data_IF_857241553812
#
_entry.id   IF_857241553812
#
_cell.length_a   1.000
_cell.length_b   1.000
_cell.length_c   1.000
_cell.angle_alpha   90.00
_cell.angle_beta   90.00
_cell.angle_gamma   90.00
#
_symmetry.space_group_name_H-M   'P 1'
#
loop_
_entity.id
_entity.type
_entity.pdbx_description
1 polymer ?
#
# COMPACT_ATOMS: atom_id res chain seq x y z
N UNK A 1 -12.77 5.10 7.00
CA UNK A 1 -11.38 4.79 6.99
C UNK A 1 -11.19 3.33 7.32
N UNK A 2 -10.37 2.58 6.41
CA UNK A 2 -10.03 1.38 6.24
C UNK A 2 -8.48 1.42 7.58
N UNK A 3 -8.45 -0.01 7.73
CA UNK A 3 -7.11 -0.06 8.34
C UNK A 3 -6.69 -1.60 7.76
N UNK A 4 -5.34 -2.06 8.08
CA UNK A 4 -4.84 -2.91 7.45
C UNK A 4 -3.67 -3.65 9.45
N UNK A 5 -3.91 -4.89 9.94
CA UNK A 5 -2.66 -4.98 10.63
C UNK A 5 -1.23 -5.24 10.16
N UNK A 6 -0.23 -4.70 10.74
CA UNK A 6 1.22 -5.32 10.22
C UNK A 6 0.84 -6.93 9.78
N UNK A 7 1.39 -7.31 9.17
CA UNK A 7 1.13 -8.88 8.65
C UNK A 7 2.57 -9.65 9.63
N UNK A 8 1.71 -10.33 10.21
CA UNK A 8 2.65 -11.49 11.69
C UNK A 8 2.59 -12.43 10.72
N UNK A 9 3.18 -13.07 10.23
CA UNK A 9 3.65 -14.37 9.33
C UNK A 9 3.04 -15.50 10.22
N UNK A 10 2.41 -16.03 10.73
CA UNK A 10 2.31 -17.27 11.59
C UNK A 10 3.33 -18.60 10.85
N UNK A 11 3.84 -18.63 11.37
CA UNK A 11 5.31 -20.32 11.02
C UNK A 11 3.83 -21.57 10.41
N UNK A 12 4.61 -21.33 9.29
CA UNK A 12 3.78 -22.67 8.56
C UNK A 12 2.66 -22.53 7.41
N UNK A 13 2.52 -20.93 7.50
CA UNK A 13 1.36 -20.43 6.10
C UNK A 13 2.12 -19.68 5.24
N UNK A 14 1.64 -20.05 3.55
CA UNK A 14 2.42 -19.81 2.71
C UNK A 14 1.89 -18.42 1.76
N UNK A 15 1.08 -17.58 2.54
CA UNK A 15 0.37 -16.57 1.93
C UNK A 15 0.60 -15.78 3.56
N UNK A 16 1.06 -14.38 3.89
CA UNK A 16 0.79 -13.65 5.26
C UNK A 16 -1.22 -13.32 5.45
N UNK A 17 -1.22 -13.13 6.45
CA UNK A 17 -2.57 -12.78 6.56
C UNK A 17 -2.89 -11.57 7.15
N UNK A 18 -3.84 -11.00 6.83
CA UNK A 18 -3.81 -9.69 7.45
C UNK A 18 -5.16 -9.02 8.26
N UNK A 19 -5.19 -8.54 8.90
CA UNK A 19 -6.36 -8.34 9.67
C UNK A 19 -7.06 -7.00 9.06
N UNK A 20 -7.91 -7.06 8.26
CA UNK A 20 -9.09 -5.82 7.32
C UNK A 20 -9.54 -5.14 8.32
N UNK A 21 -9.85 -3.83 8.78
CA UNK A 21 -10.77 -3.39 9.54
C UNK A 21 -10.91 -2.19 9.00
N UNK A 22 -12.56 -2.16 8.97
CA UNK A 22 -13.41 -0.72 8.32
C UNK A 22 -14.20 -0.17 9.69
N UNK A 23 -13.92 1.19 9.97
CA UNK A 23 -14.55 1.85 10.97
C UNK A 23 -15.22 2.84 10.61
N UNK A 24 -16.61 2.98 10.37
CA UNK A 24 -17.62 4.12 10.02
C UNK A 24 -18.59 4.77 11.73
N UNK A 25 -18.13 5.58 11.76
CA UNK A 25 -18.58 6.27 12.59
C UNK A 25 -19.90 7.21 12.23
N UNK A 26 -20.61 7.29 12.75
CA UNK A 26 -22.25 8.06 12.85
C UNK A 26 -22.22 8.99 13.12
N UNK A 27 -21.16 9.62 14.06
CA UNK A 27 -21.02 10.93 15.23
C UNK A 27 -21.84 11.45 15.84
N UNK A 28 -23.00 11.07 15.92
CA UNK A 28 -24.04 11.39 16.60
C UNK A 28 -24.58 10.35 18.24
N UNK A 29 -24.10 9.28 18.18
CA UNK A 29 -24.04 8.67 19.24
C UNK A 29 -23.07 8.02 20.08
N UNK A 30 -21.84 8.70 19.70
CA UNK A 30 -20.21 8.15 20.51
C UNK A 30 -20.33 6.40 20.11
N UNK A 31 -21.07 6.16 19.40
CA UNK A 31 -20.45 4.31 18.57
C UNK A 31 -20.31 4.67 17.17
N UNK A 32 -19.53 3.12 17.33
CA UNK A 32 -19.02 3.06 15.81
C UNK A 32 -19.22 1.52 15.28
N UNK A 33 -19.54 1.56 14.01
CA UNK A 33 -19.65 0.40 13.09
C UNK A 33 -18.07 -0.65 12.92
N UNK A 34 -17.73 -1.21 13.35
CA UNK A 34 -16.65 -1.63 12.75
C UNK A 34 -16.29 -3.00 12.35
N UNK A 35 -16.21 -3.45 11.36
CA UNK A 35 -15.64 -4.40 10.37
C UNK A 35 -14.50 -5.12 10.63
N UNK A 36 -14.65 -6.70 11.14
CA UNK A 36 -12.94 -7.05 11.28
C UNK A 36 -13.04 -8.26 10.00
N UNK A 37 -12.21 -8.26 8.98
CA UNK A 37 -12.25 -9.12 7.74
C UNK A 37 -10.82 -9.48 8.10
N UNK A 38 -10.13 -11.02 8.45
CA UNK A 38 -9.02 -11.50 8.14
C UNK A 38 -8.88 -12.13 6.61
N UNK A 39 -7.81 -11.56 5.62
CA UNK A 39 -7.65 -12.13 4.23
C UNK A 39 -6.28 -12.01 4.26
N UNK A 40 -5.84 -12.67 3.18
CA UNK A 40 -4.49 -12.82 2.71
C UNK A 40 -4.03 -11.41 2.57
N UNK A 41 -3.10 -10.74 2.83
CA UNK A 41 -2.18 -9.50 2.67
C UNK A 41 -2.03 -10.11 0.77
N UNK A 42 -2.54 -8.40 0.21
CA UNK A 42 -2.72 -8.19 -1.14
C UNK A 42 -3.88 -8.99 -1.32
N UNK A 43 -4.91 -8.40 -1.54
CA UNK A 43 -6.47 -8.37 -1.88
C UNK A 43 -6.78 -9.04 -3.67
N UNK A 44 -6.17 -8.57 -4.49
CA UNK A 44 -6.10 -8.99 -5.92
C UNK A 44 -5.43 -10.30 -5.71
N UNK A 45 -4.31 -10.58 -4.91
CA UNK A 45 -3.46 -11.84 -5.59
C UNK A 45 -4.12 -13.28 -4.50
N UNK A 46 -5.51 -12.55 -3.74
CA UNK A 46 -6.19 -13.37 -3.40
C UNK A 46 -7.15 -14.37 -4.36
N UNK A 47 -7.73 -13.43 -5.18
CA UNK A 47 -8.79 -13.43 -6.22
C UNK A 47 -8.20 -14.34 -7.19
N UNK A 48 -7.34 -14.18 -7.92
CA UNK A 48 -6.25 -14.88 -8.39
C UNK A 48 -5.90 -16.10 -8.47
N UNK A 49 -6.08 -16.97 -6.94
CA UNK A 49 -5.56 -17.57 -6.03
C UNK A 49 -6.57 -18.40 -5.77
N UNK A 50 -7.76 -17.72 -5.59
CA UNK A 50 -8.99 -18.53 -5.38
C UNK A 50 -8.74 -19.03 -3.71
N UNK A 51 -8.16 -17.97 -3.21
CA UNK A 51 -7.70 -17.89 -1.83
C UNK A 51 -8.93 -16.75 -0.92
N UNK A 52 -10.28 -17.51 -0.83
CA UNK A 52 -11.34 -16.43 0.38
C UNK A 52 -10.77 -15.70 1.38
N UNK A 53 -11.04 -14.53 1.60
CA UNK A 53 -11.01 -13.67 2.92
C UNK A 53 -12.13 -14.53 3.64
N UNK A 54 -11.44 -14.33 5.11
CA UNK A 54 -12.48 -15.00 6.04
C UNK A 54 -13.54 -14.76 6.67
N UNK A 55 -14.55 -14.79 7.13
CA UNK A 55 -15.85 -14.27 7.39
C UNK A 55 -15.67 -12.67 8.16
N UNK A 56 -16.12 -11.91 7.45
CA UNK A 56 -16.60 -10.84 8.36
C UNK A 56 -17.69 -10.63 9.31
N UNK A 57 -16.75 -9.76 9.81
CA UNK A 57 -17.42 -9.89 11.09
C UNK A 57 -18.18 -8.19 12.38
N UNK A 58 -18.64 -7.83 11.49
CA UNK A 58 -19.45 -6.58 11.76
C UNK A 58 -19.66 -6.49 13.39
N UNK A 59 -19.41 -5.63 14.16
CA UNK A 59 -19.52 -4.97 15.78
C UNK A 59 -20.01 -3.78 15.88
N UNK A 60 -20.72 -3.63 16.63
CA UNK A 60 -21.18 -1.97 17.12
C UNK A 60 -20.47 -1.53 17.99
N UNK A 61 -19.38 -0.82 18.40
CA UNK A 61 -18.58 -0.50 19.16
C UNK A 61 -18.56 0.87 19.60
N UNK A 62 -18.06 1.27 21.53
CA UNK A 62 -18.10 2.47 22.05
C UNK A 62 -16.95 3.35 21.52
N UNK A 63 -17.64 4.26 21.03
CA UNK A 63 -16.19 5.40 20.45
C UNK A 63 -15.50 6.23 21.91
N UNK A 64 -14.29 6.59 22.43
CA UNK A 64 -13.96 7.40 23.04
C UNK A 64 -12.59 8.03 22.98
N UNK A 65 -12.84 9.10 23.10
CA UNK A 65 -11.57 9.95 22.38
C UNK A 65 -10.90 10.63 23.81
N UNK A 66 -9.92 10.22 24.06
CA UNK A 66 -8.82 10.85 25.07
C UNK A 66 -7.60 11.13 24.66
N UNK A 67 -7.57 12.42 25.10
CA UNK A 67 -6.16 13.46 24.67
C UNK A 67 -6.06 13.13 23.09
N UNK A 68 -4.87 12.53 22.57
CA UNK A 68 -5.37 12.35 21.31
C UNK A 68 -4.78 10.42 20.62
N UNK A 69 -5.80 10.30 21.63
CA UNK A 69 -5.82 9.20 21.14
C UNK A 69 -7.95 8.52 20.73
N UNK A 70 -8.07 7.62 20.05
CA UNK A 70 -9.40 6.73 19.79
C UNK A 70 -9.13 5.78 20.43
N UNK A 71 -9.85 5.27 21.30
CA UNK A 71 -10.52 4.60 21.65
C UNK A 71 -12.28 3.67 20.98
N UNK A 72 -12.07 2.62 20.40
CA UNK A 72 -13.09 1.81 19.98
C UNK A 72 -13.05 0.62 20.83
N UNK A 73 -13.69 0.23 21.80
CA UNK A 73 -14.09 -0.88 22.62
C UNK A 73 -15.28 -1.56 22.68
N UNK A 74 -15.43 -2.93 21.99
CA UNK A 74 -16.49 -3.92 22.06
C UNK A 74 -15.88 -4.93 23.01
N UNK A 75 -16.60 -6.07 23.34
CA UNK A 75 -16.31 -7.35 23.94
C UNK A 75 -15.48 -8.23 24.30
N UNK A 76 -15.09 -8.46 22.63
CA UNK A 76 -13.98 -9.12 22.35
C UNK A 76 -12.99 -8.67 21.48
N UNK A 77 -13.29 -6.92 20.88
CA UNK A 77 -12.23 -6.38 20.46
C UNK A 77 -12.08 -5.04 20.92
N UNK A 78 -10.53 -4.54 20.82
CA UNK A 78 -10.25 -3.29 21.22
C UNK A 78 -9.44 -2.67 20.36
N UNK A 79 -9.82 -1.61 19.85
CA UNK A 79 -8.80 -0.64 18.89
C UNK A 79 -8.19 0.98 19.49
N UNK A 80 -7.08 0.95 19.58
CA UNK A 80 -6.70 2.37 20.21
C UNK A 80 -5.79 3.20 19.04
N UNK A 81 -6.04 3.98 18.40
CA UNK A 81 -5.20 5.01 17.39
C UNK A 81 -4.86 5.98 17.92
N UNK A 82 -3.72 5.91 17.95
CA UNK A 82 -2.87 7.58 17.38
C UNK A 82 -3.63 8.59 16.70
N UNK A 83 -3.84 10.01 17.21
CA UNK A 83 -4.14 10.76 16.12
C UNK A 83 -3.29 11.92 16.33
N UNK A 84 -2.95 11.34 14.96
CA UNK A 84 -1.75 12.47 14.60
C UNK A 84 -2.32 13.43 13.24
N UNK A 85 -1.43 14.59 13.31
CA UNK A 85 -1.44 15.57 12.17
C UNK A 85 -1.51 14.85 10.63
N UNK A 86 -2.30 14.58 10.03
CA UNK A 86 -2.20 13.95 8.89
C UNK A 86 -3.20 12.46 8.05
N UNK A 87 -3.06 11.99 7.35
CA UNK A 87 -4.55 11.43 6.61
C UNK A 87 -3.91 9.68 7.34
N UNK A 88 -2.78 9.35 7.98
CA UNK A 88 -2.68 8.19 8.73
C UNK A 88 -2.66 7.84 9.96
N UNK A 89 -2.97 7.09 10.16
CA UNK A 89 -3.39 6.80 11.94
C UNK A 89 -2.52 5.54 12.45
N UNK A 90 -1.60 5.57 13.23
CA UNK A 90 -1.09 4.21 13.66
C UNK A 90 -2.10 4.07 15.18
N UNK A 91 -2.12 2.76 15.56
CA UNK A 91 -2.46 2.09 16.43
C UNK A 91 -2.61 0.47 16.77
N UNK A 92 -3.29 -0.07 18.26
CA UNK A 92 -3.36 -1.46 18.26
C UNK A 92 -4.58 -2.22 18.29
N UNK A 93 -4.46 -2.94 17.30
CA UNK A 93 -5.80 -4.55 17.66
C UNK A 93 -5.33 -4.90 18.51
N UNK A 94 -6.39 -5.16 19.66
CA UNK A 94 -6.24 -6.41 20.81
C UNK A 94 -7.45 -7.40 20.20
N UNK A 95 -7.48 -8.73 20.09
CA UNK A 95 -8.34 -9.25 20.11
C UNK A 95 -8.16 -10.77 20.98
N UNK A 96 -9.10 -11.01 21.71
CA UNK A 96 -8.89 -12.53 22.12
C UNK A 96 -7.08 -13.10 22.66
N UNK A 97 -6.46 -12.00 23.37
CA UNK A 97 -4.97 -12.18 23.62
C UNK A 97 -4.13 -11.77 22.85
N UNK A 98 -4.02 -11.69 21.62
CA UNK A 98 -3.51 -11.14 20.34
C UNK A 98 -3.20 -9.45 20.81
N UNK A 99 -2.57 -8.68 20.14
CA UNK A 99 -2.17 -7.79 19.74
C UNK A 99 -1.16 -7.59 18.56
N UNK A 100 -1.83 -6.71 17.60
CA UNK A 100 -1.01 -6.62 16.99
C UNK A 100 -1.09 -4.49 16.61
N UNK A 101 0.09 -4.45 15.56
CA UNK A 101 0.16 -3.00 15.18
C UNK A 101 -0.89 -2.74 13.78
N UNK A 102 -0.98 -1.44 13.63
CA UNK A 102 -2.16 -1.18 13.02
C UNK A 102 -2.01 -0.10 12.30
N UNK A 103 -1.98 -0.10 11.01
CA UNK A 103 -1.84 1.17 10.09
C UNK A 103 -3.28 1.62 9.34
N UNK A 104 -3.65 2.32 9.45
CA UNK A 104 -4.97 3.17 9.10
C UNK A 104 -4.85 4.56 8.84
N UNK A 105 -5.93 4.62 7.36
CA UNK A 105 -5.72 5.68 6.32
C UNK A 105 -7.67 5.86 6.22
N UNK A 106 -7.49 6.88 5.93
CA UNK A 106 -8.77 7.65 4.94
C UNK A 106 -8.97 7.02 3.66
N UNK A 107 -10.17 6.54 3.57
CA UNK A 107 -10.16 5.98 2.02
C UNK A 107 -10.42 6.91 0.82
N UNK A 108 -10.83 8.28 1.59
CA UNK A 108 -10.77 9.89 0.62
C UNK A 108 -9.01 10.19 0.43
N UNK A 109 -8.33 9.45 1.10
CA UNK A 109 -6.77 10.07 0.72
C UNK A 109 -6.47 9.44 -0.29
N UNK A 110 -6.69 8.56 -1.22
CA UNK A 110 -6.56 8.04 -2.73
C UNK A 110 -7.00 8.41 -3.18
N UNK A 111 -8.80 9.90 -3.55
CA UNK A 111 -9.31 9.76 -4.23
C UNK A 111 -10.20 8.67 -4.49
N UNK A 112 -10.87 9.16 -5.26
CA UNK A 112 -11.95 8.16 -5.82
C UNK A 112 -11.35 8.76 -7.48
N UNK A 113 -12.47 7.88 -8.56
CA UNK A 113 -11.83 7.73 -10.18
C UNK A 113 -12.38 9.08 -10.33
N UNK A 114 -13.27 9.73 -9.85
CA UNK A 114 -13.95 10.92 -10.60
C UNK A 114 -14.09 12.14 -9.65
N UNK A 115 -13.24 11.93 -7.70
CA UNK A 115 -13.05 12.90 -7.50
C UNK A 115 -11.83 13.31 -7.13
N UNK A 116 -11.29 14.50 -6.89
CA UNK A 116 -9.71 14.92 -6.37
C UNK A 116 -9.76 14.57 -4.68
N UNK A 117 -8.88 13.86 -4.46
CA UNK A 117 -8.35 13.50 -3.22
C UNK A 117 -8.48 14.49 -2.22
N UNK A 118 -9.47 14.06 -0.97
CA UNK A 118 -9.79 15.32 -0.24
C UNK A 118 -8.45 15.45 0.55
N UNK A 119 -7.10 14.74 0.62
CA UNK A 119 -6.01 14.44 1.04
C UNK A 119 -5.06 14.75 0.14
N UNK A 120 -4.68 16.22 -0.05
CA UNK A 120 -3.23 16.46 -1.04
C UNK A 120 -1.84 15.67 -0.24
N UNK A 121 -1.67 14.91 -0.77
CA UNK A 121 -0.06 14.33 -0.66
C UNK A 121 0.64 15.24 -0.95
N UNK A 122 1.80 15.13 -0.23
CA UNK A 122 2.82 16.75 -0.11
C UNK A 122 3.37 16.63 -1.64
N UNK A 123 3.59 15.43 -1.87
CA UNK A 123 4.19 15.46 -3.64
C UNK A 123 3.14 14.79 -4.54
N UNK A 124 3.16 15.06 -5.50
CA UNK A 124 2.18 14.27 -6.82
C UNK A 124 3.64 14.44 -8.38
N UNK A 125 3.09 13.57 -9.31
CA UNK A 125 3.83 13.53 -10.40
C UNK A 125 3.67 14.30 -11.42
N UNK A 126 4.73 15.39 -11.87
CA UNK A 126 4.30 16.50 -12.81
C UNK A 126 4.70 15.58 -14.23
N UNK A 127 3.25 15.62 -14.64
CA UNK A 127 3.21 14.46 -16.06
C UNK A 127 3.78 15.29 -17.75
N UNK A 128 4.31 16.61 -17.38
CA UNK A 128 5.09 17.47 -18.13
C UNK A 128 6.09 17.64 -18.35
N UNK A 129 6.56 17.60 -16.43
CA UNK A 129 8.16 17.37 -16.06
C UNK A 129 8.97 15.83 -16.03
N UNK A 130 8.08 15.18 -15.80
CA UNK A 130 8.21 13.62 -15.46
C UNK A 130 8.98 13.33 -14.13
N UNK A 131 8.87 14.31 -13.24
CA UNK A 131 9.26 14.27 -12.16
C UNK A 131 8.70 14.60 -10.51
N UNK A 132 8.85 14.06 -9.69
CA UNK A 132 7.94 14.45 -8.16
C UNK A 132 8.16 15.86 -8.20
N UNK A 133 6.88 16.65 -7.34
CA UNK A 133 7.10 18.17 -7.14
C UNK A 133 6.31 18.48 -5.82
N UNK A 134 6.63 19.06 -4.65
CA UNK A 134 5.33 19.77 -4.33
C UNK A 134 4.69 20.67 -4.65
N UNK A 135 3.88 21.25 -4.24
CA UNK A 135 3.27 22.68 -4.13
C UNK A 135 3.26 23.76 -4.73
N UNK A 136 4.63 23.79 -4.59
CA UNK A 136 5.75 24.89 -4.66
C UNK A 136 6.42 24.66 -6.00
N UNK A 137 6.60 23.45 -6.87
CA UNK A 137 7.33 22.90 -7.62
C UNK A 137 8.99 22.24 -7.40
N UNK A 138 8.73 22.31 -6.49
CA UNK A 138 10.20 21.25 -5.88
C UNK A 138 10.48 19.84 -5.85
N UNK A 139 11.28 19.76 -6.16
CA UNK A 139 11.32 18.32 -6.05
C UNK A 139 10.98 17.74 -4.55
N UNK A 140 9.85 16.64 -4.22
CA UNK A 140 9.17 15.98 -3.33
C UNK A 140 9.29 14.44 -3.58
N UNK A 141 9.30 13.89 -2.20
CA UNK A 141 8.70 12.43 -2.02
C UNK A 141 7.84 12.56 -0.71
N UNK A 142 6.71 10.89 -0.75
CA UNK A 142 5.38 10.79 -0.14
C UNK A 142 6.55 9.81 0.87
N UNK A 143 6.63 10.21 2.17
CA UNK A 143 6.67 9.45 2.76
C UNK A 143 5.17 8.51 3.35
N UNK A 144 4.51 7.10 2.90
CA UNK A 144 3.69 6.74 2.65
C UNK A 144 3.96 5.48 3.96
N UNK A 145 3.21 4.98 4.39
CA UNK A 145 2.82 3.27 4.83
C UNK A 145 3.05 2.76 4.35
N UNK A 146 4.35 1.61 4.36
CA UNK A 146 4.27 0.83 3.11
C UNK A 146 3.15 -0.63 3.18
N UNK A 147 2.20 -0.50 4.24
CA UNK A 147 0.82 -1.10 4.43
C UNK A 147 0.06 -0.34 3.57
N UNK A 148 -0.44 0.66 3.36
CA UNK A 148 -1.03 1.01 2.71
C UNK A 148 -0.46 1.10 0.90
N UNK A 149 0.62 1.14 0.95
CA UNK A 149 1.21 0.77 -0.86
C UNK A 149 0.89 -0.24 -1.13
N UNK A 150 0.85 -1.81 -0.64
CA UNK A 150 0.92 -2.98 -0.31
C UNK A 150 -1.10 -3.29 -0.42
N UNK A 151 -1.83 -2.67 0.56
CA UNK A 151 -3.35 -2.59 0.39
C UNK A 151 -3.86 -2.21 -0.82
N UNK A 152 -3.27 -1.15 -1.40
CA UNK A 152 -3.78 -0.86 -2.54
C UNK A 152 -3.48 -0.02 -3.53
N UNK A 153 -2.33 -0.21 -3.61
CA UNK A 153 -1.30 -0.76 -5.54
C UNK A 153 -0.64 1.16 -5.38
N UNK A 154 -1.50 1.68 -4.72
CA UNK A 154 -0.82 3.55 -4.51
C UNK A 154 0.35 3.99 -4.08
N UNK A 155 1.45 4.36 -4.70
CA UNK A 155 2.28 4.79 -4.47
C UNK A 155 2.90 5.78 -5.34
N UNK A 156 2.63 6.87 -6.02
CA UNK A 156 2.69 7.62 -6.41
C UNK A 156 3.49 8.61 -5.87
N UNK A 157 4.74 8.87 -6.39
CA UNK A 157 5.95 9.71 -5.72
C UNK A 157 6.30 9.16 -3.98
N UNK A 158 6.18 7.53 -4.08
CA UNK A 158 6.19 7.32 -2.75
C UNK A 158 8.04 6.80 -2.65
N UNK A 159 8.46 7.56 -1.47
CA UNK A 159 9.70 7.32 -1.19
C UNK A 159 9.54 5.39 -0.38
N UNK A 160 10.19 4.56 -1.16
CA UNK A 160 10.11 3.06 -1.21
C UNK A 160 11.26 3.44 -0.90
N UNK A 161 12.71 3.46 -1.17
CA UNK A 161 13.81 3.12 -0.81
C UNK A 161 14.46 1.94 0.18
N UNK A 162 15.11 0.96 -0.28
CA UNK A 162 15.46 -0.37 0.45
C UNK A 162 14.20 -0.59 1.10
N UNK A 163 13.52 -0.28 1.08
CA UNK A 163 12.18 -1.06 1.32
C UNK A 163 11.46 -2.33 0.37
N UNK A 164 11.20 -3.69 1.28
CA UNK A 164 11.26 -5.02 0.47
C UNK A 164 9.60 -4.58 0.14
N UNK A 165 9.07 -4.67 -0.53
CA UNK A 165 7.85 -5.01 -1.42
C UNK A 165 7.24 -6.15 -1.06
N UNK A 166 7.97 -7.25 -1.52
CA UNK A 166 7.79 -8.16 -0.85
C UNK A 166 7.66 -8.34 0.45
N UNK A 167 6.37 -9.14 0.51
CA UNK A 167 6.42 -9.72 2.53
C UNK A 167 7.23 -11.19 2.29
N UNK A 168 7.78 -11.01 3.43
CA UNK A 168 9.00 -12.42 3.89
C UNK A 168 8.88 -13.74 3.66
N UNK A 169 7.40 -14.39 2.47
CA UNK A 169 6.93 -15.01 2.58
C UNK A 169 6.38 -15.48 1.02
N UNK A 170 6.05 -14.05 0.48
CA UNK A 170 5.59 -14.18 -1.03
C UNK A 170 6.20 -14.54 -1.68
N UNK A 171 6.78 -15.59 -1.89
CA UNK A 171 7.50 -15.88 -3.10
C UNK A 171 7.46 -15.52 -4.95
N UNK A 172 6.05 -14.76 -4.79
CA UNK A 172 5.86 -14.10 -6.05
C UNK A 172 4.46 -13.25 -5.94
N UNK A 173 5.27 -11.96 -5.42
CA UNK A 173 4.10 -10.99 -5.01
C UNK A 173 3.59 -10.36 -6.32
N UNK A 174 2.40 -9.97 -6.32
CA UNK A 174 1.65 -9.93 -7.70
C UNK A 174 1.36 -8.21 -7.41
N UNK A 175 2.16 -7.64 -7.95
CA UNK A 175 2.08 -5.95 -8.22
C UNK A 175 1.35 -5.75 -8.93
N UNK A 176 0.72 -6.11 -9.89
CA UNK A 176 0.33 -6.19 -11.43
C UNK A 176 -0.84 -4.51 -11.12
N UNK A 177 -0.51 -3.49 -12.26
CA UNK A 177 -1.54 -2.52 -12.70
C UNK A 177 -1.24 -1.61 -10.70
N UNK A 178 -0.30 -1.42 -10.58
CA UNK A 178 -0.18 -0.41 -9.02
C UNK A 178 0.47 0.70 -10.11
N UNK A 179 0.19 1.36 -9.18
CA UNK A 179 0.24 3.10 -9.62
C UNK A 179 1.76 3.48 -8.46
N UNK A 180 2.68 3.40 -9.58
CA UNK A 180 4.33 3.82 -9.09
C UNK A 180 4.80 5.17 -9.66
N UNK A 181 4.11 5.83 -10.40
CA UNK A 181 4.62 6.85 -11.06
C UNK A 181 5.43 7.76 -10.21
N UNK A 182 6.78 8.14 -10.61
CA UNK A 182 7.78 8.75 -9.63
C UNK A 182 7.96 8.27 -8.37
N UNK A 183 7.67 7.12 -8.35
CA UNK A 183 8.50 6.52 -7.08
C UNK A 183 9.73 6.43 -7.31
N UNK A 184 10.50 6.38 -5.68
CA UNK A 184 11.64 5.86 -5.48
C UNK A 184 12.10 4.71 -5.01
N UNK A 185 11.92 3.64 -5.83
CA UNK A 185 12.17 2.18 -5.66
C UNK A 185 13.89 1.60 -5.34
N UNK A 186 14.54 3.06 -5.39
CA UNK A 186 16.36 2.90 -4.84
C UNK A 186 16.42 1.52 -3.85
N UNK A 187 17.10 0.51 -4.32
CA UNK A 187 17.79 -0.21 -3.24
C UNK A 187 16.34 -1.26 -2.73
N UNK A 188 15.39 -1.25 -3.48
CA UNK A 188 13.95 -1.78 -2.70
C UNK A 188 14.38 -3.32 -3.45
N UNK A 189 13.56 -4.17 -2.58
CA UNK A 189 13.79 -5.94 -2.93
C UNK A 189 12.38 -6.06 -3.88
N UNK A 190 12.47 -6.62 -4.51
CA UNK A 190 11.21 -7.06 -5.43
C UNK A 190 11.76 -8.76 -6.59
N UNK A 191 12.31 -9.32 -5.13
CA UNK A 191 12.14 -10.89 -5.53
C UNK A 191 10.78 -11.44 -6.32
N UNK A 192 10.71 -12.16 -7.40
CA UNK A 192 9.59 -12.72 -8.10
C UNK A 192 8.86 -11.93 -8.30
N UNK A 193 8.13 -10.55 -7.89
CA UNK A 193 7.33 -9.82 -8.12
C UNK A 193 7.09 -9.55 -9.76
N UNK A 194 5.52 -9.59 -9.93
CA UNK A 194 4.75 -9.38 -11.05
C UNK A 194 4.57 -7.97 -10.91
N UNK A 195 5.06 -7.24 -11.83
CA UNK A 195 4.77 -5.57 -12.16
C UNK A 195 3.98 -5.33 -13.36
N UNK A 196 3.78 -6.27 -13.85
CA UNK A 196 2.71 -6.50 -15.60
C UNK A 196 1.54 -5.32 -15.34
N UNK A 197 1.49 -4.43 -16.00
CA UNK A 197 0.75 -3.69 -16.47
C UNK A 197 1.18 -1.90 -15.13
N UNK A 198 1.95 -2.46 -14.21
CA UNK A 198 2.21 -1.60 -12.91
C UNK A 198 2.12 0.28 -13.89
N UNK A 199 2.48 1.20 -13.42
CA UNK A 199 2.65 2.65 -13.95
C UNK A 199 3.77 2.99 -13.10
N UNK A 200 4.85 2.97 -14.33
CA UNK A 200 6.51 3.50 -13.63
C UNK A 200 7.23 4.73 -14.27
N UNK A 201 6.12 5.51 -15.16
CA UNK A 201 6.66 6.16 -15.01
C UNK A 201 7.45 7.35 -14.06
N UNK A 202 8.64 7.58 -14.60
CA UNK A 202 9.88 8.71 -13.62
C UNK A 202 9.84 8.17 -12.84
N UNK A 203 9.89 6.40 -12.12
CA UNK A 203 10.38 6.11 -11.16
C UNK A 203 11.42 5.84 -11.43
N UNK A 204 11.96 5.69 -10.03
CA UNK A 204 13.80 5.21 -10.17
C UNK A 204 13.88 3.98 -9.10
N UNK A 205 14.90 3.04 -10.56
CA UNK A 205 15.28 1.35 -9.59
C UNK A 205 16.50 1.78 -9.73
N UNK A 206 16.79 2.96 -9.04
CA UNK A 206 18.79 2.63 -9.01
C UNK A 206 19.13 1.53 -7.46
N UNK A 207 19.96 0.50 -7.94
CA UNK A 207 20.70 0.06 -6.97
C UNK A 207 19.28 -1.07 -6.79
N UNK A 208 18.10 -1.66 -7.36
CA UNK A 208 17.11 -2.10 -7.20
C UNK A 208 17.73 -3.87 -6.84
N UNK A 209 16.83 -4.58 -5.77
CA UNK A 209 17.15 -5.88 -5.77
C UNK A 209 16.58 -6.69 -6.17
N UNK A 210 16.62 -7.38 -7.09
CA UNK A 210 15.69 -8.22 -7.47
C UNK A 210 16.04 -9.57 -7.92
N UNK A 211 14.80 -10.35 -8.27
CA UNK A 211 15.53 -12.42 -8.97
C UNK A 211 14.34 -12.63 -9.12
N UNK A 212 14.36 -13.23 -10.86
CA UNK A 212 12.89 -13.49 -11.23
C UNK A 212 11.91 -12.91 -11.28
N UNK A 213 12.04 -11.18 -11.29
CA UNK A 213 10.82 -10.26 -11.18
C UNK A 213 10.70 -10.76 -12.56
N UNK A 214 9.22 -10.47 -13.00
CA UNK A 214 8.60 -9.68 -14.18
C UNK A 214 8.28 -8.42 -13.89
N UNK A 215 9.37 -7.78 -14.22
CA UNK A 215 9.00 -6.09 -14.57
C UNK A 215 8.48 -5.47 -16.13
N UNK A 216 7.15 -5.55 -16.24
CA UNK A 216 6.07 -5.34 -17.52
C UNK A 216 5.46 -4.24 -17.45
N UNK A 217 5.46 -2.87 -17.06
CA UNK A 217 4.93 -2.02 -16.86
C UNK A 217 4.83 -0.82 -17.88
N UNK A 218 3.84 0.60 -17.68
CA UNK A 218 4.40 1.37 -18.59
C UNK A 218 5.30 2.11 -17.85
N UNK A 219 6.62 3.17 -18.61
CA UNK A 219 7.39 4.12 -18.58
C UNK A 219 7.47 5.10 -19.43
N UNK A 220 8.26 5.78 -18.43
CA UNK A 220 8.22 7.23 -19.23
C UNK A 220 10.01 7.59 -19.67
N UNK A 221 9.64 8.53 -20.57
CA UNK A 221 11.46 9.08 -20.38
C UNK A 221 11.99 9.32 -19.17
N UNK A 222 11.44 9.74 -18.40
CA UNK A 222 12.35 10.15 -16.56
C UNK A 222 12.51 8.98 -15.94
N UNK A 223 12.59 7.31 -16.44
CA UNK A 223 12.39 6.19 -15.65
C UNK A 223 13.92 5.79 -15.24
N UNK A 224 14.36 5.67 -14.44
CA UNK A 224 15.82 5.11 -14.40
C UNK A 224 15.88 3.65 -13.94
N UNK A 225 16.23 2.85 -14.84
CA UNK A 225 16.28 1.44 -14.62
C UNK A 225 18.53 1.37 -13.96
N UNK A 226 18.87 -0.19 -12.92
CA UNK A 226 19.38 -0.09 -13.25
C UNK A 226 20.13 -0.66 -14.39
N UNK A 227 21.90 -0.44 -14.63
CA UNK A 227 22.46 -0.50 -15.18
C UNK A 227 22.47 -2.04 -15.70
N UNK A 228 21.97 -3.14 -15.40
CA UNK A 228 21.87 -4.38 -15.41
C UNK A 228 20.15 -4.93 -16.17
N UNK A 229 19.78 -3.98 -16.47
CA UNK A 229 18.49 -4.05 -17.20
C UNK A 229 18.49 -3.59 -18.97
N UNK A 230 18.27 -4.90 -19.60
CA UNK A 230 18.06 -4.12 -20.88
C UNK A 230 16.37 -4.32 -21.34
N UNK A 231 16.78 -3.08 -21.67
CA UNK A 231 15.28 -2.72 -22.56
C UNK A 231 14.88 -4.10 -23.79
N UNK A 232 13.83 -4.87 -23.87
CA UNK A 232 13.77 -4.83 -25.23
C UNK A 232 12.28 -4.72 -25.68
N UNK A 233 12.41 -4.01 -26.83
CA UNK A 233 11.43 -2.97 -28.32
C UNK A 233 9.82 -3.27 -27.16
N UNK A 234 9.39 -2.08 -27.46
CA UNK A 234 8.78 -0.73 -27.18
C UNK A 234 7.02 -1.66 -28.27
N UNK A 235 6.08 -2.10 -27.75
CA UNK A 235 4.93 -1.93 -28.18
C UNK A 235 3.93 -0.97 -28.22
N UNK A 236 3.55 -0.18 -28.70
CA UNK A 236 3.34 1.63 -29.22
C UNK A 236 1.55 1.21 -28.54
N UNK A 237 1.30 0.11 -28.08
CA UNK A 237 -0.22 -0.50 -27.76
C UNK A 237 -0.24 -0.75 -26.36
N UNK A 238 0.92 -1.60 -25.84
CA UNK A 238 1.11 -2.48 -24.85
C UNK A 238 2.10 -1.95 -23.92
N UNK A 239 3.20 -1.22 -23.42
CA UNK A 239 3.96 -0.58 -23.08
C UNK A 239 5.32 -0.46 -24.17
N UNK A 240 6.23 -0.65 -23.00
CA UNK A 240 7.96 -1.14 -23.54
C UNK A 240 8.20 -2.22 -22.46
N UNK A 241 8.70 -3.53 -22.75
CA UNK A 241 9.25 -4.32 -22.07
C UNK A 241 10.58 -4.07 -21.19
N UNK A 242 10.86 -4.30 -19.91
CA UNK A 242 12.22 -4.48 -19.17
C UNK A 242 12.57 -5.97 -19.10
N UNK A 243 13.53 -6.43 -19.47
CA UNK A 243 14.15 -7.64 -19.14
C UNK A 243 15.78 -7.41 -18.31
N UNK A 244 15.83 -7.36 -17.36
CA UNK A 244 16.68 -7.21 -15.94
C UNK A 244 17.31 -8.38 -15.58
N UNK A 245 18.47 -9.20 -16.81
CA UNK A 245 19.08 -10.31 -16.18
C UNK A 245 20.18 -10.49 -15.07
N UNK A 246 19.84 -11.14 -13.90
CA UNK A 246 21.00 -11.22 -12.76
C UNK A 246 20.86 -12.49 -12.32
#
# INVERSE_FOLDING_TARGET
MSCVSQATVPEGDWIPHVDRLHIITDGQDGLAELSLQRGPQFREHAEHNQRESGPESTLTVKLSIRRNELELEGAQVRVTLSVAPGPFFRGTLRTNGLSQTLTCWDDDVLGGLWSAPTVTLPAHFDWQTGVCVDSLGRPALNVLPIELVRETGFGECADLRGLSLNDGDLNQPNLAGWALFGADLSGARLFFADLTDASLDGASFADLEFGYAHINGTFGATTQFPEVCQTLVSNPWAGQRLQCVQ
#
